data_IF_387359516865
#
_entry.id   IF_387359516865
#
_cell.length_a   1.000
_cell.length_b   1.000
_cell.length_c   1.000
_cell.angle_alpha   90.00
_cell.angle_beta   90.00
_cell.angle_gamma   90.00
#
_symmetry.space_group_name_H-M   'P 1'
#
loop_
_entity.id
_entity.type
_entity.pdbx_description
1 polymer ?
#
# COMPACT_ATOMS: atom_id res chain seq x y z
N UNK A 1 18.97 -41.64 14.49
CA UNK A 1 18.82 -41.92 13.22
C UNK A 1 18.50 -40.82 12.47
N UNK A 2 18.70 -39.46 11.52
CA UNK A 2 18.43 -38.37 11.36
C UNK A 2 18.56 -38.68 9.88
N UNK A 3 16.96 -38.22 8.88
CA UNK A 3 16.97 -38.63 7.58
C UNK A 3 17.04 -37.18 6.89
N UNK A 4 17.98 -37.08 5.77
CA UNK A 4 18.53 -36.07 5.54
C UNK A 4 17.00 -35.82 4.13
N UNK A 5 16.62 -34.57 4.73
CA UNK A 5 15.61 -33.92 2.93
C UNK A 5 16.65 -33.26 2.31
N UNK A 6 17.17 -33.68 0.98
CA UNK A 6 17.96 -32.92 -0.23
C UNK A 6 16.55 -31.75 -0.73
N UNK A 7 16.21 -31.10 -0.73
CA UNK A 7 15.12 -30.32 -1.88
C UNK A 7 16.49 -30.21 -3.16
N UNK A 8 16.33 -31.33 -4.26
CA UNK A 8 16.86 -30.60 -5.77
C UNK A 8 16.03 -29.09 -6.25
N UNK A 9 16.83 -28.30 -6.31
CA UNK A 9 16.63 -27.20 -7.04
C UNK A 9 16.85 -28.08 -8.67
N UNK A 10 15.80 -27.51 -9.41
CA UNK A 10 15.69 -27.82 -10.75
C UNK A 10 15.80 -26.10 -11.43
N UNK A 11 16.33 -25.44 -12.31
CA UNK A 11 16.19 -24.04 -12.86
C UNK A 11 14.59 -24.37 -14.16
N UNK A 12 13.77 -23.59 -13.46
CA UNK A 12 13.01 -23.18 -14.27
C UNK A 12 13.00 -22.26 -15.49
N UNK A 13 13.07 -23.28 -16.90
CA UNK A 13 13.41 -22.55 -18.00
C UNK A 13 12.44 -21.35 -18.46
N UNK A 14 12.99 -20.31 -19.24
CA UNK A 14 11.94 -19.47 -19.11
C UNK A 14 11.65 -19.58 -20.86
N UNK A 15 10.49 -19.80 -20.72
CA UNK A 15 9.76 -19.72 -22.18
C UNK A 15 9.38 -18.17 -22.45
N UNK A 16 10.51 -17.65 -23.93
CA UNK A 16 9.97 -16.26 -24.44
C UNK A 16 8.72 -16.36 -24.92
N UNK A 17 8.27 -15.37 -24.35
CA UNK A 17 7.13 -15.06 -25.32
C UNK A 17 7.23 -13.85 -26.43
N UNK A 18 7.39 -14.48 -27.49
CA UNK A 18 7.45 -13.73 -28.97
C UNK A 18 5.91 -13.09 -29.09
N UNK A 19 6.74 -11.40 -28.70
CA UNK A 19 5.69 -10.59 -29.10
C UNK A 19 5.95 -10.16 -31.11
N UNK A 20 4.99 -9.99 -31.16
CA UNK A 20 4.69 -10.25 -32.99
C UNK A 20 5.36 -8.64 -33.52
N UNK A 21 6.06 -7.96 -33.83
CA UNK A 21 6.74 -7.01 -34.53
C UNK A 21 5.88 -6.14 -34.90
N UNK A 22 6.26 -4.95 -35.16
CA UNK A 22 5.46 -3.91 -35.90
C UNK A 22 5.71 -4.15 -37.54
N UNK A 23 4.15 -3.45 -37.69
CA UNK A 23 4.44 -3.52 -39.20
C UNK A 23 4.63 -2.23 -39.87
N UNK A 24 5.75 -2.45 -40.86
CA UNK A 24 6.19 -1.12 -41.79
C UNK A 24 5.56 -0.38 -42.02
N UNK A 25 5.04 0.74 -41.99
CA UNK A 25 4.66 1.61 -42.70
C UNK A 25 5.60 2.71 -43.42
N UNK A 26 5.74 2.99 -44.50
CA UNK A 26 7.33 3.46 -45.36
C UNK A 26 6.14 5.11 -45.29
N UNK A 27 7.31 6.39 -45.28
CA UNK A 27 6.73 7.64 -45.42
C UNK A 27 7.18 8.31 -46.92
N UNK A 28 5.91 8.49 -47.19
CA UNK A 28 5.29 9.76 -48.03
C UNK A 28 6.35 10.74 -48.09
N UNK A 29 6.61 11.60 -49.01
CA UNK A 29 7.72 12.46 -49.08
C UNK A 29 6.40 13.88 -49.14
N UNK A 30 6.83 15.17 -49.22
CA UNK A 30 5.58 16.34 -48.87
C UNK A 30 5.46 17.19 -50.33
N UNK A 31 4.23 17.93 -50.36
CA UNK A 31 4.00 18.28 -51.50
C UNK A 31 4.32 20.02 -50.66
N UNK A 32 4.67 20.61 -51.38
CA UNK A 32 4.69 22.11 -51.23
C UNK A 32 3.87 22.98 -51.68
N UNK A 33 3.17 24.05 -50.97
CA UNK A 33 2.30 25.39 -51.90
C UNK A 33 0.89 25.50 -50.90
N UNK A 34 0.68 26.69 -50.59
CA UNK A 34 0.88 28.28 -50.82
C UNK A 34 -0.08 28.68 -49.29
N UNK A 35 0.87 30.25 -49.04
CA UNK A 35 0.40 31.01 -48.15
C UNK A 35 -1.65 30.95 -48.49
N UNK A 36 -1.39 31.74 -47.04
CA UNK A 36 -3.47 31.97 -46.31
C UNK A 36 -3.61 31.91 -45.16
N UNK A 37 -3.31 33.39 -44.57
CA UNK A 37 -3.19 34.27 -43.25
C UNK A 37 -4.48 33.81 -42.56
N UNK A 38 -4.71 33.73 -41.41
CA UNK A 38 -5.93 33.92 -40.20
C UNK A 38 -5.13 34.08 -39.26
N UNK A 39 -5.59 34.74 -38.56
CA UNK A 39 -5.45 35.48 -37.62
C UNK A 39 -5.44 34.42 -36.26
N UNK A 40 -4.51 34.39 -35.26
CA UNK A 40 -4.24 33.83 -33.67
C UNK A 40 -5.47 34.18 -32.77
N UNK A 41 -6.12 32.98 -32.87
CA UNK A 41 -6.89 33.17 -31.05
C UNK A 41 -5.91 32.41 -29.95
N UNK A 42 -5.45 33.34 -29.26
CA UNK A 42 -4.26 32.75 -28.49
C UNK A 42 -5.44 31.40 -27.28
N UNK A 43 -4.25 30.23 -26.86
CA UNK A 43 -4.79 29.53 -26.69
C UNK A 43 -4.14 30.24 -24.67
N UNK A 44 -4.72 30.55 -23.93
CA UNK A 44 -4.71 30.89 -22.75
C UNK A 44 -4.22 29.60 -21.97
N UNK A 45 -2.95 29.57 -21.54
CA UNK A 45 -2.11 28.44 -21.08
C UNK A 45 -2.40 28.34 -19.56
N UNK A 46 -3.15 27.24 -19.03
CA UNK A 46 -3.81 27.47 -17.58
C UNK A 46 -3.06 26.63 -16.53
N UNK A 47 -1.63 26.71 -16.99
CA UNK A 47 -0.28 26.22 -15.94
C UNK A 47 0.47 27.80 -15.17
N UNK A 48 -0.22 29.03 -14.95
CA UNK A 48 0.23 30.26 -14.55
C UNK A 48 -0.62 30.56 -13.56
N UNK A 49 -1.19 29.81 -13.00
CA UNK A 49 -2.53 30.71 -11.70
C UNK A 49 -2.51 30.36 -10.50
N UNK A 50 -1.47 29.25 -10.51
CA UNK A 50 -1.35 28.83 -8.92
C UNK A 50 0.09 28.70 -7.99
N UNK A 51 1.01 30.23 -8.65
CA UNK A 51 2.40 30.69 -7.60
C UNK A 51 1.83 31.78 -6.79
N UNK A 52 0.88 32.59 -6.74
CA UNK A 52 0.88 33.45 -6.17
C UNK A 52 -0.56 33.75 -5.17
N UNK A 53 -1.01 32.83 -4.24
CA UNK A 53 -2.23 32.95 -3.37
C UNK A 53 -1.82 32.90 -1.98
N UNK A 54 -1.71 33.92 -1.34
CA UNK A 54 -1.57 33.74 0.30
C UNK A 54 -2.66 33.08 1.21
N UNK A 55 -2.54 32.15 2.08
CA UNK A 55 -3.27 31.23 2.56
C UNK A 55 -4.61 32.16 3.50
N UNK A 56 -4.37 33.24 3.56
CA UNK A 56 -5.51 33.83 4.37
C UNK A 56 -6.94 34.54 3.63
N UNK A 57 -6.79 34.01 1.84
CA UNK A 57 -7.98 34.69 1.33
C UNK A 57 -8.65 33.08 1.01
N UNK A 58 -8.60 31.90 1.19
CA UNK A 58 -9.59 31.06 1.01
C UNK A 58 -11.29 30.58 1.60
N UNK A 59 -11.09 31.98 2.22
CA UNK A 59 -11.83 31.15 3.32
C UNK A 59 -13.82 32.35 2.57
N UNK A 60 -14.07 31.67 1.78
CA UNK A 60 -15.23 32.49 0.78
C UNK A 60 -15.79 32.34 -0.51
N UNK A 61 -15.91 31.15 -1.38
CA UNK A 61 -16.16 30.99 -2.80
C UNK A 61 -17.37 29.60 -2.56
N UNK A 62 -18.49 30.38 -2.10
CA UNK A 62 -19.98 29.85 -2.65
C UNK A 62 -20.00 29.09 -3.70
N UNK A 63 -20.52 28.04 -3.79
CA UNK A 63 -21.05 26.90 -4.61
C UNK A 63 -21.66 27.02 -5.85
N UNK A 64 -21.80 28.59 -5.84
CA UNK A 64 -23.22 28.89 -6.61
C UNK A 64 -22.99 29.24 -7.92
N UNK A 65 -21.43 29.92 -7.75
CA UNK A 65 -21.20 30.83 -9.30
C UNK A 65 -20.26 29.98 -10.57
N UNK A 66 -20.32 28.74 -10.21
CA UNK A 66 -19.54 28.35 -11.63
C UNK A 66 -20.59 27.71 -12.82
N UNK A 67 -21.89 28.24 -12.92
CA UNK A 67 -22.57 27.46 -13.95
C UNK A 67 -23.25 28.89 -14.44
N UNK A 68 -22.76 29.61 -15.21
CA UNK A 68 -23.11 30.56 -16.51
C UNK A 68 -22.90 29.82 -17.74
N UNK A 69 -24.31 28.82 -18.04
CA UNK A 69 -24.48 28.78 -19.91
C UNK A 69 -24.60 30.20 -20.76
N UNK A 70 -23.96 30.30 -21.96
CA UNK A 70 -24.19 30.88 -22.69
C UNK A 70 -25.92 31.39 -23.05
N UNK A 71 -26.33 32.12 -23.44
CA UNK A 71 -27.57 32.34 -23.64
C UNK A 71 -27.25 32.36 -25.45
N UNK A 72 -28.03 31.37 -25.93
CA UNK A 72 -28.61 31.36 -27.24
C UNK A 72 -29.85 32.42 -27.42
N UNK A 73 -29.85 33.45 -28.01
CA UNK A 73 -31.39 33.88 -28.62
C UNK A 73 -31.37 33.45 -30.09
N UNK A 74 -32.74 32.77 -29.88
CA UNK A 74 -33.42 31.77 -30.76
C UNK A 74 -34.96 31.53 -30.51
N UNK A 75 -35.62 32.42 -30.74
CA UNK A 75 -37.18 32.08 -30.76
C UNK A 75 -37.78 30.62 -31.19
N UNK A 76 -37.35 29.94 -30.54
CA UNK A 76 -38.72 28.82 -30.83
C UNK A 76 -39.42 27.98 -29.78
N UNK A 77 -40.52 28.14 -30.06
CA UNK A 77 -41.42 28.24 -29.00
C UNK A 77 -41.39 27.16 -28.12
N UNK A 78 -42.36 26.47 -26.37
CA UNK A 78 -42.28 25.59 -25.82
C UNK A 78 -42.26 23.73 -26.43
N UNK A 79 -41.10 23.93 -26.72
CA UNK A 79 -40.90 22.11 -26.42
C UNK A 79 -41.37 21.45 -25.08
N UNK A 80 -41.87 20.60 -24.58
CA UNK A 80 -41.99 20.20 -23.48
C UNK A 80 -40.96 19.70 -22.65
N UNK A 81 -39.93 20.68 -21.87
CA UNK A 81 -38.86 20.12 -20.81
C UNK A 81 -39.28 18.50 -20.55
N UNK A 82 -38.70 17.88 -21.04
CA UNK A 82 -38.86 16.78 -20.17
C UNK A 82 -38.24 16.62 -19.01
N UNK A 83 -38.41 17.08 -17.71
CA UNK A 83 -37.88 17.33 -16.81
C UNK A 83 -37.24 15.50 -16.20
N UNK A 84 -36.04 15.81 -15.99
CA UNK A 84 -35.83 14.29 -15.06
C UNK A 84 -37.12 14.11 -13.87
N UNK A 85 -37.97 13.01 -14.27
CA UNK A 85 -38.09 12.37 -12.87
C UNK A 85 -37.35 12.09 -11.97
N UNK A 86 -37.76 12.89 -10.70
CA UNK A 86 -36.75 11.94 -9.64
C UNK A 86 -37.10 10.73 -9.57
N UNK A 87 -35.88 10.17 -9.60
CA UNK A 87 -35.60 8.47 -9.34
C UNK A 87 -36.24 7.92 -8.44
N UNK A 88 -37.29 6.90 -9.09
CA UNK A 88 -38.57 6.67 -8.45
C UNK A 88 -37.85 6.45 -6.58
N UNK A 89 -38.24 6.18 -5.27
CA UNK A 89 -37.77 5.99 -4.09
C UNK A 89 -37.38 4.28 -3.88
N UNK A 90 -38.18 3.74 -4.52
CA UNK A 90 -37.71 2.03 -5.37
C UNK A 90 -36.22 2.11 -5.94
N UNK A 91 -35.67 2.68 -6.57
CA UNK A 91 -34.54 3.43 -7.23
C UNK A 91 -33.11 3.63 -5.97
N UNK A 92 -33.50 3.61 -4.82
CA UNK A 92 -32.44 4.01 -4.00
C UNK A 92 -32.11 2.67 -3.60
N UNK A 93 -30.54 2.58 -3.62
CA UNK A 93 -29.90 1.42 -3.05
C UNK A 93 -29.99 1.11 -1.53
N UNK A 94 -30.44 -0.08 -1.88
CA UNK A 94 -30.80 -0.44 -0.20
C UNK A 94 -29.71 -0.04 1.04
N UNK A 95 -29.75 0.57 2.14
CA UNK A 95 -29.51 0.91 3.17
C UNK A 95 -29.20 -0.18 4.37
N UNK A 96 -27.69 -0.53 4.26
CA UNK A 96 -27.53 -1.80 5.51
C UNK A 96 -27.16 -1.13 6.78
N UNK A 97 -27.56 -1.72 7.81
CA UNK A 97 -26.83 -1.82 9.21
C UNK A 97 -25.55 -2.61 9.26
N UNK A 98 -24.37 -1.90 9.78
CA UNK A 98 -22.69 -2.26 9.26
C UNK A 98 -22.60 -2.34 11.06
N UNK A 99 -21.94 -3.48 10.81
CA UNK A 99 -21.06 -4.29 11.92
C UNK A 99 -19.45 -4.13 11.96
N UNK A 100 -18.50 -3.82 12.50
CA UNK A 100 -17.11 -3.97 12.45
C UNK A 100 -16.79 -4.71 13.68
N UNK A 101 -16.22 -5.98 13.32
CA UNK A 101 -15.14 -6.97 13.89
C UNK A 101 -13.72 -6.59 13.73
N UNK A 102 -13.21 -5.92 14.90
CA UNK A 102 -11.65 -5.54 15.09
C UNK A 102 -11.59 -3.70 14.39
N UNK A 103 -11.88 -3.31 16.09
CA UNK A 103 -11.78 -1.51 15.80
C UNK A 103 -10.70 -1.20 15.78
N UNK A 104 -9.81 -1.70 15.00
CA UNK A 104 -8.51 -1.52 14.16
C UNK A 104 -8.46 0.19 13.72
N UNK A 105 -7.56 0.45 12.78
CA UNK A 105 -7.27 1.48 12.36
C UNK A 105 -8.31 1.75 10.48
N UNK A 106 -8.51 0.57 10.29
CA UNK A 106 -9.34 0.32 9.23
C UNK A 106 -10.97 0.20 9.21
N UNK A 107 -11.22 -0.73 9.69
CA UNK A 107 -12.67 -0.94 10.53
C UNK A 107 -13.50 0.59 10.32
N UNK A 108 -13.08 1.42 11.88
CA UNK A 108 -13.86 2.32 11.83
C UNK A 108 -14.66 3.32 11.04
N UNK A 109 -12.64 3.36 10.15
CA UNK A 109 -13.15 4.33 9.41
C UNK A 109 -13.76 3.64 7.98
N UNK A 110 -13.70 2.73 7.43
CA UNK A 110 -14.46 2.14 6.48
C UNK A 110 -15.76 2.27 6.91
N UNK A 111 -16.52 1.95 8.33
CA UNK A 111 -17.91 2.05 8.57
C UNK A 111 -18.13 3.30 8.53
N UNK A 112 -17.41 4.34 8.79
CA UNK A 112 -17.73 5.79 8.83
C UNK A 112 -17.78 6.53 7.58
N UNK A 113 -17.53 5.93 6.51
CA UNK A 113 -17.05 5.96 5.04
C UNK A 113 -18.45 5.77 4.55
N UNK A 114 -18.84 4.46 5.04
CA UNK A 114 -20.26 3.71 4.69
C UNK A 114 -21.81 4.98 5.14
N UNK A 115 -21.23 5.60 6.73
CA UNK A 115 -22.22 6.12 6.89
C UNK A 115 -22.38 7.41 6.81
N UNK A 116 -21.61 8.30 5.64
CA UNK A 116 -21.24 9.39 5.46
C UNK A 116 -22.42 8.69 3.84
N UNK A 117 -22.32 7.84 3.50
CA UNK A 117 -23.28 7.09 1.84
C UNK A 117 -24.37 6.76 2.46
N UNK A 118 -24.79 6.93 4.19
CA UNK A 118 -26.09 6.24 4.57
C UNK A 118 -26.59 5.12 4.66
N UNK A 119 -25.32 4.24 5.09
CA UNK A 119 -25.51 2.98 5.76
C UNK A 119 -25.63 3.79 7.43
N UNK A 120 -26.13 2.58 7.75
CA UNK A 120 -25.93 2.61 9.50
C UNK A 120 -25.25 1.59 10.22
N UNK A 121 -23.72 2.11 10.43
CA UNK A 121 -23.18 1.66 11.66
C UNK A 121 -23.87 1.15 12.99
N UNK A 122 -24.01 0.06 13.43
CA UNK A 122 -24.81 -0.63 14.50
C UNK A 122 -24.28 -1.43 15.94
N UNK A 123 -22.92 -1.83 15.77
CA UNK A 123 -21.89 -2.22 16.54
C UNK A 123 -20.67 -2.39 15.72
N UNK A 124 -19.74 -2.44 16.79
CA UNK A 124 -18.19 -2.49 16.85
C UNK A 124 -17.73 -3.48 17.42
N UNK A 125 -16.89 -4.33 17.42
CA UNK A 125 -15.91 -5.00 18.34
C UNK A 125 -14.39 -4.89 18.32
N UNK A 126 -14.12 -4.44 19.53
CA UNK A 126 -12.45 -4.12 19.74
C UNK A 126 -12.27 -4.15 21.22
N UNK A 127 -10.51 -4.97 21.08
CA UNK A 127 -10.42 -5.19 22.47
C UNK A 127 -9.41 -4.71 23.19
N UNK A 128 -8.36 -3.73 22.40
CA UNK A 128 -7.82 -2.56 23.47
C UNK A 128 -8.59 -1.42 23.22
N UNK A 129 -8.15 -0.59 24.79
CA UNK A 129 -7.93 0.64 24.64
C UNK A 129 -7.89 1.86 23.81
N UNK A 130 -6.87 1.26 22.89
CA UNK A 130 -6.78 2.04 21.50
C UNK A 130 -7.52 1.79 20.32
N UNK A 131 -7.95 0.44 20.45
CA UNK A 131 -9.53 -0.05 19.54
C UNK A 131 -10.60 0.99 19.73
N UNK A 132 -10.39 0.69 21.11
CA UNK A 132 -11.65 1.69 21.97
C UNK A 132 -12.44 3.13 21.28
N UNK A 133 -10.71 3.91 21.63
CA UNK A 133 -10.73 5.17 21.39
C UNK A 133 -11.17 5.81 20.20
N UNK A 134 -10.65 4.83 19.08
CA UNK A 134 -10.75 4.77 17.67
C UNK A 134 -12.62 4.39 17.23
N UNK A 135 -13.09 3.83 17.74
CA UNK A 135 -14.58 3.42 17.66
C UNK A 135 -15.25 4.56 17.83
N UNK A 136 -15.03 5.01 19.50
CA UNK A 136 -15.35 6.67 19.77
C UNK A 136 -15.56 7.54 19.10
N UNK A 137 -13.71 7.86 18.46
CA UNK A 137 -13.76 8.86 18.13
C UNK A 137 -14.55 8.85 15.82
N UNK A 138 -14.26 7.71 15.44
CA UNK A 138 -14.73 7.62 14.10
C UNK A 138 -16.38 7.25 14.08
N UNK A 139 -16.92 6.32 15.52
CA UNK A 139 -18.08 5.83 15.05
C UNK A 139 -18.54 6.60 16.71
N UNK A 140 -18.83 7.59 16.95
CA UNK A 140 -19.82 7.72 17.98
C UNK A 140 -21.23 7.45 18.30
N UNK A 141 -21.39 6.69 19.52
CA UNK A 141 -22.41 6.53 19.98
C UNK A 141 -23.01 4.75 19.19
N UNK A 142 -22.17 4.02 18.71
CA UNK A 142 -22.22 2.77 18.35
C UNK A 142 -21.66 1.86 19.48
N UNK A 143 -22.32 1.08 19.86
CA UNK A 143 -21.96 0.09 20.93
C UNK A 143 -20.75 -0.93 20.88
N UNK A 144 -19.97 -1.10 21.86
CA UNK A 144 -18.74 -1.87 21.60
C UNK A 144 -19.37 -3.35 22.37
N UNK A 145 -19.25 -4.24 21.40
CA UNK A 145 -20.41 -5.37 21.71
C UNK A 145 -18.78 -6.85 21.36
N UNK A 146 -19.54 -7.57 21.72
CA UNK A 146 -18.71 -9.28 21.03
C UNK A 146 -19.00 -9.56 19.78
N UNK A 147 -17.69 -9.80 18.97
CA UNK A 147 -18.04 -10.21 17.67
C UNK A 147 -19.15 -11.01 16.89
N UNK A 148 -19.63 -12.06 18.10
CA UNK A 148 -21.05 -12.84 17.60
C UNK A 148 -21.95 -11.57 17.98
N UNK A 149 -22.48 -10.91 18.74
CA UNK A 149 -23.50 -9.65 18.79
C UNK A 149 -23.32 -8.72 18.16
N UNK A 150 -21.94 -8.25 17.39
CA UNK A 150 -21.95 -7.46 16.22
C UNK A 150 -22.62 -8.19 14.59
N UNK A 151 -22.41 -9.49 14.48
CA UNK A 151 -23.15 -10.31 13.46
C UNK A 151 -24.62 -10.55 13.53
N UNK A 152 -24.88 -10.72 14.77
CA UNK A 152 -26.49 -10.64 15.28
C UNK A 152 -26.95 -9.45 14.64
N UNK A 153 -26.30 -8.08 14.93
CA UNK A 153 -27.08 -6.82 14.88
C UNK A 153 -26.80 -6.29 13.40
N UNK A 154 -25.96 -7.02 12.31
CA UNK A 154 -25.80 -6.39 11.13
C UNK A 154 -25.98 -6.86 9.91
N UNK A 155 -26.63 -6.09 8.77
CA UNK A 155 -26.40 -7.15 7.33
C UNK A 155 -25.58 -7.00 6.79
N UNK A 156 -24.07 -6.46 6.89
CA UNK A 156 -23.32 -6.32 6.19
C UNK A 156 -22.11 -5.61 7.51
N UNK A 157 -21.13 -6.79 7.38
CA UNK A 157 -19.70 -7.36 8.57
C UNK A 157 -18.67 -6.72 8.24
N UNK A 158 -18.12 -6.12 8.35
CA UNK A 158 -17.19 -5.25 8.18
C UNK A 158 -15.36 -6.54 8.93
N UNK A 159 -14.87 -7.28 8.63
CA UNK A 159 -13.71 -8.12 9.21
C UNK A 159 -12.43 -7.64 9.01
N UNK A 160 -11.98 -6.87 10.09
CA UNK A 160 -10.77 -5.66 9.97
C UNK A 160 -9.83 -6.34 11.08
N UNK A 161 -9.49 -7.41 11.32
CA UNK A 161 -8.38 -8.05 11.94
C UNK A 161 -7.04 -8.49 11.25
N UNK A 162 -6.01 -8.84 12.03
CA UNK A 162 -4.92 -8.96 11.50
C UNK A 162 -5.17 -10.13 10.54
N UNK A 163 -4.42 -9.82 9.03
CA UNK A 163 -4.61 -11.70 8.49
C UNK A 163 -4.17 -12.46 9.18
N UNK A 164 -3.45 -12.90 10.38
CA UNK A 164 -3.15 -14.00 10.75
C UNK A 164 -4.08 -14.68 11.83
N UNK A 165 -5.38 -13.53 12.07
CA UNK A 165 -6.47 -13.82 13.18
C UNK A 165 -7.79 -14.07 11.87
N UNK A 166 -7.75 -13.99 10.95
CA UNK A 166 -8.85 -13.64 9.77
C UNK A 166 -9.16 -14.96 10.17
N UNK A 167 -8.76 -16.56 9.51
CA UNK A 167 -8.92 -17.59 9.72
C UNK A 167 -9.69 -18.12 10.62
N UNK A 168 -8.95 -18.18 11.61
CA UNK A 168 -9.61 -19.06 12.62
C UNK A 168 -10.59 -17.88 13.46
N UNK A 169 -10.73 -16.31 13.54
CA UNK A 169 -11.83 -16.04 13.73
C UNK A 169 -13.44 -16.34 13.06
N UNK A 170 -12.86 -16.50 11.67
CA UNK A 170 -14.12 -16.99 10.75
C UNK A 170 -14.60 -18.50 10.80
N UNK A 171 -14.03 -19.01 11.12
CA UNK A 171 -14.05 -20.75 11.40
C UNK A 171 -14.82 -20.55 13.01
N UNK A 172 -14.40 -19.71 13.87
CA UNK A 172 -14.94 -19.39 15.08
C UNK A 172 -16.49 -19.05 15.02
N UNK A 173 -17.07 -18.33 14.50
CA UNK A 173 -17.59 -17.50 13.75
C UNK A 173 -19.04 -18.63 13.18
N UNK A 174 -18.39 -19.37 12.03
CA UNK A 174 -19.21 -20.23 11.45
C UNK A 174 -19.54 -21.37 12.14
N UNK A 175 -18.46 -21.71 13.34
CA UNK A 175 -19.12 -23.24 14.07
C UNK A 175 -20.22 -22.67 15.54
N UNK A 176 -19.64 -21.60 15.67
CA UNK A 176 -20.94 -21.14 16.75
C UNK A 176 -22.32 -20.48 15.89
N UNK A 177 -22.67 -20.54 15.19
CA UNK A 177 -23.80 -20.46 14.38
C UNK A 177 -23.88 -18.66 14.33
N UNK A 178 -23.16 -17.98 14.46
CA UNK A 178 -23.36 -16.48 14.76
C UNK A 178 -23.48 -15.90 13.27
N UNK A 179 -23.04 -16.66 12.10
CA UNK A 179 -23.47 -16.24 11.20
C UNK A 179 -24.34 -16.79 10.07
N UNK A 180 -24.99 -15.51 9.79
CA UNK A 180 -26.62 -15.58 9.36
C UNK A 180 -26.37 -15.99 7.39
N UNK A 181 -27.78 -16.65 7.06
CA UNK A 181 -27.80 -16.64 5.65
C UNK A 181 -28.37 -15.15 4.99
N UNK A 182 -27.50 -15.15 3.79
CA UNK A 182 -27.91 -13.77 3.30
C UNK A 182 -26.61 -12.18 3.47
N UNK A 183 -26.15 -12.53 4.83
CA UNK A 183 -25.45 -11.78 5.61
C UNK A 183 -24.51 -11.27 4.45
N UNK A 184 -23.84 -10.34 4.33
CA UNK A 184 -22.93 -9.60 3.69
C UNK A 184 -21.67 -9.67 4.61
N UNK A 185 -20.50 -10.35 4.26
CA UNK A 185 -19.44 -10.82 4.90
C UNK A 185 -18.25 -9.91 4.44
N UNK A 186 -17.32 -8.88 4.74
CA UNK A 186 -16.39 -8.37 4.39
C UNK A 186 -15.32 -8.07 4.70
N UNK A 187 -14.21 -8.99 4.50
CA UNK A 187 -12.50 -8.17 5.22
C UNK A 187 -11.63 -7.72 4.43
N UNK A 188 -10.76 -6.90 4.74
CA UNK A 188 -10.15 -5.97 4.28
C UNK A 188 -8.42 -6.49 4.12
N UNK A 189 -8.11 -8.20 4.28
CA UNK A 189 -7.16 -8.44 4.02
C UNK A 189 -6.68 -8.44 2.44
N UNK A 190 -5.36 -7.59 2.60
CA UNK A 190 -4.87 -7.42 1.04
C UNK A 190 -4.08 -8.57 0.88
N UNK A 191 -4.13 -10.06 1.07
CA UNK A 191 -3.19 -11.60 1.26
C UNK A 191 -4.75 -12.29 0.71
N UNK A 192 -5.46 -12.42 1.38
CA UNK A 192 -6.63 -13.64 1.41
C UNK A 192 -7.54 -12.58 0.11
N UNK A 193 -8.11 -13.85 -0.63
CA UNK A 193 -9.40 -13.64 -1.48
C UNK A 193 -10.82 -13.92 -0.14
N UNK A 194 -11.97 -14.52 -1.13
CA UNK A 194 -12.71 -15.20 -0.65
C UNK A 194 -13.02 -16.26 -0.11
N UNK A 195 -11.96 -16.51 -0.44
CA UNK A 195 -11.94 -18.45 -0.19
C UNK A 195 -11.48 -18.64 1.32
N UNK A 196 -11.05 -17.50 1.99
CA UNK A 196 -10.77 -17.77 3.63
C UNK A 196 -12.26 -17.56 4.33
N UNK A 197 -13.30 -16.77 3.68
CA UNK A 197 -14.44 -16.78 4.18
C UNK A 197 -15.58 -17.99 3.88
N UNK A 198 -14.77 -19.32 3.46
CA UNK A 198 -15.79 -20.59 3.03
C UNK A 198 -16.59 -21.25 4.20
N UNK A 199 -16.20 -21.16 5.39
CA UNK A 199 -16.85 -21.36 6.48
C UNK A 199 -17.84 -20.53 6.52
N UNK A 200 -18.01 -19.59 6.52
CA UNK A 200 -19.02 -18.75 6.49
C UNK A 200 -20.09 -18.92 5.51
N UNK A 201 -19.50 -18.22 4.18
CA UNK A 201 -20.13 -18.81 2.74
C UNK A 201 -21.19 -20.29 2.62
N UNK A 202 -20.58 -21.35 3.79
CA UNK A 202 -21.65 -22.46 3.79
C UNK A 202 -21.97 -22.69 4.65
N UNK A 203 -21.92 -21.28 5.48
CA UNK A 203 -23.84 -21.20 6.66
C UNK A 203 -24.22 -20.21 5.95
N UNK A 204 -24.18 -19.80 4.85
CA UNK A 204 -24.69 -19.07 4.04
C UNK A 204 -24.71 -17.39 3.74
N UNK A 205 -23.47 -17.45 3.98
CA UNK A 205 -22.91 -15.69 4.19
C UNK A 205 -22.64 -15.61 2.39
N UNK A 206 -22.39 -14.09 2.41
CA UNK A 206 -22.49 -13.66 0.94
C UNK A 206 -20.88 -12.90 1.18
N UNK A 207 -19.73 -13.45 0.34
CA UNK A 207 -18.16 -13.20 0.52
C UNK A 207 -17.98 -12.23 0.24
N UNK A 208 -17.20 -11.38 0.57
CA UNK A 208 -16.59 -9.98 0.22
C UNK A 208 -14.75 -9.81 0.22
N UNK A 209 -14.10 -9.59 -0.61
CA UNK A 209 -12.41 -9.40 0.03
C UNK A 209 -12.71 -7.89 -0.83
N UNK A 210 -12.50 -6.84 0.00
CA UNK A 210 -12.63 -5.15 -0.04
C UNK A 210 -11.11 -4.91 0.29
N UNK A 211 -9.99 -4.83 -0.10
CA UNK A 211 -8.64 -4.20 0.35
C UNK A 211 -8.57 -2.90 0.06
N UNK A 212 -8.36 -1.85 0.74
CA UNK A 212 -8.84 -0.55 0.45
C UNK A 212 -6.77 0.02 0.73
N UNK A 213 -6.28 0.10 -1.13
CA UNK A 213 -4.53 0.03 -1.21
C UNK A 213 -3.95 1.39 -0.56
N UNK A 214 -4.11 1.79 0.88
CA UNK A 214 -3.98 3.12 1.26
C UNK A 214 -3.05 3.03 2.95
N UNK A 215 -2.43 3.74 3.08
CA UNK A 215 -2.34 3.58 4.86
C UNK A 215 -3.30 4.29 5.92
N UNK A 216 -3.94 3.31 6.52
CA UNK A 216 -4.56 4.31 7.79
C UNK A 216 -3.53 4.97 9.28
N UNK A 217 -4.11 5.91 9.12
CA UNK A 217 -3.81 6.38 10.85
C UNK A 217 -4.76 6.15 11.68
N UNK A 218 -5.52 5.50 11.15
CA UNK A 218 -6.54 5.72 12.34
C UNK A 218 -8.08 6.61 12.95
N UNK A 219 -7.79 7.68 12.11
CA UNK A 219 -8.25 9.40 12.54
C UNK A 219 -9.55 9.44 11.43
N UNK A 220 -9.92 10.47 11.46
CA UNK A 220 -10.96 11.05 10.79
C UNK A 220 -10.64 11.33 9.46
N UNK A 221 -9.12 11.88 9.05
CA UNK A 221 -8.44 12.13 8.06
C UNK A 221 -8.45 10.62 6.83
N UNK A 222 -8.22 9.80 7.43
CA UNK A 222 -8.49 8.19 6.94
C UNK A 222 -9.84 8.44 5.59
N UNK A 223 -10.85 8.76 6.47
CA UNK A 223 -11.87 8.92 5.53
C UNK A 223 -12.05 9.87 4.82
N UNK A 224 -11.41 10.76 4.64
CA UNK A 224 -11.19 11.66 3.73
C UNK A 224 -10.46 11.14 2.68
N UNK A 225 -8.79 10.77 2.97
CA UNK A 225 -8.02 9.62 2.15
C UNK A 225 -9.24 8.99 1.30
N UNK A 226 -10.11 8.26 1.83
CA UNK A 226 -10.72 7.24 0.68
C UNK A 226 -11.10 7.25 -0.47
N UNK A 227 -11.16 8.79 -0.61
CA UNK A 227 -11.60 9.49 -2.04
C UNK A 227 -10.45 9.69 -2.69
N UNK A 228 -10.73 8.43 -4.03
CA UNK A 228 -10.24 8.50 -5.01
C UNK A 228 -8.81 7.09 -4.69
N UNK A 229 -9.28 6.40 -3.66
CA UNK A 229 -8.27 5.23 -2.92
C UNK A 229 -8.93 4.19 -4.31
N UNK A 230 -7.82 3.72 -4.69
CA UNK A 230 -8.16 2.02 -5.12
C UNK A 230 -8.60 1.06 -3.89
N UNK A 231 -9.38 0.19 -4.77
CA UNK A 231 -9.88 -1.13 -3.91
C UNK A 231 -9.01 -2.37 -4.70
N UNK A 232 -8.71 -3.34 -3.92
CA UNK A 232 -8.19 -4.49 -4.64
C UNK A 232 -9.48 -5.59 -4.21
N UNK A 233 -10.54 -5.18 -4.97
CA UNK A 233 -11.95 -6.62 -5.16
C UNK A 233 -11.46 -7.87 -5.59
N UNK A 234 -11.87 -8.83 -4.75
CA UNK A 234 -12.23 -10.00 -4.85
C UNK A 234 -13.57 -10.24 -4.34
N UNK A 235 -14.72 -10.71 -5.07
CA UNK A 235 -15.89 -11.19 -5.28
C UNK A 235 -16.08 -12.51 -5.76
N UNK A 236 -17.73 -13.52 -5.52
CA UNK A 236 -18.08 -14.38 -6.91
C UNK A 236 -18.77 -13.75 -7.58
N UNK A 237 -19.21 -14.23 -8.88
CA UNK A 237 -19.84 -13.33 -9.92
C UNK A 237 -21.30 -12.53 -9.88
N UNK A 238 -21.52 -13.21 -9.20
CA UNK A 238 -23.35 -13.01 -8.35
C UNK A 238 -23.30 -11.92 -7.63
N UNK A 239 -21.84 -11.42 -6.72
CA UNK A 239 -21.70 -10.19 -5.70
C UNK A 239 -20.85 -9.10 -6.06
N UNK A 240 -20.68 -9.38 -7.73
CA UNK A 240 -19.88 -7.99 -8.54
C UNK A 240 -20.52 -6.50 -8.24
N UNK A 241 -22.03 -6.35 -8.40
CA UNK A 241 -22.09 -5.22 -8.27
C UNK A 241 -22.17 -4.40 -7.00
N UNK A 242 -22.53 -5.47 -5.99
CA UNK A 242 -22.48 -5.42 -4.89
C UNK A 242 -21.33 -4.99 -4.02
N UNK A 243 -20.36 -5.29 -4.62
CA UNK A 243 -18.86 -5.09 -4.20
C UNK A 243 -18.48 -3.95 -4.72
N UNK A 244 -18.71 -3.20 -6.03
CA UNK A 244 -18.55 -2.18 -6.75
C UNK A 244 -19.13 -1.01 -5.97
N UNK A 245 -20.32 -1.16 -5.59
CA UNK A 245 -21.17 -0.47 -5.06
C UNK A 245 -21.07 0.38 -3.52
N UNK A 246 -19.97 -0.74 -3.14
CA UNK A 246 -19.42 -0.25 -1.54
C UNK A 246 -18.22 0.06 -1.81
N UNK A 247 -17.09 -0.44 -2.78
CA UNK A 247 -16.58 0.76 -3.13
C UNK A 247 -16.62 1.76 -3.34
N UNK A 248 -17.34 2.27 -4.07
CA UNK A 248 -18.04 3.64 -4.38
C UNK A 248 -18.48 4.32 -3.71
N UNK A 249 -19.12 3.48 -2.81
CA UNK A 249 -20.17 4.23 -1.74
C UNK A 249 -19.27 4.85 -0.38
N UNK A 250 -17.85 3.99 -0.49
CA UNK A 250 -16.95 4.52 0.49
C UNK A 250 -16.01 5.29 -0.26
N UNK A 251 -16.36 6.13 -1.83
CA UNK A 251 -15.41 6.71 -2.35
C UNK A 251 -14.21 6.48 -2.94
N UNK A 252 -13.98 5.19 -2.53
CA UNK A 252 -12.64 4.42 -3.79
C UNK A 252 -13.44 3.70 -5.26
N UNK A 253 -12.53 3.59 -5.82
CA UNK A 253 -11.98 2.68 -7.13
C UNK A 253 -11.84 1.60 -7.09
N UNK A 254 -12.80 0.21 -7.48
CA UNK A 254 -12.86 -1.13 -7.92
C UNK A 254 -11.58 -1.60 -8.59
N UNK A 255 -10.63 -2.38 -8.15
CA UNK A 255 -10.10 -2.82 -8.93
C UNK A 255 -9.37 -4.45 -8.70
N UNK A 256 -10.33 -5.11 -9.72
CA UNK A 256 -10.48 -6.78 -10.00
C UNK A 256 -9.07 -7.37 -9.76
N UNK A 257 -9.14 -7.99 -8.18
CA UNK A 257 -7.70 -9.33 -7.96
C UNK A 257 -8.14 -10.65 -8.27
N UNK A 258 -8.08 -11.39 -8.92
CA UNK A 258 -8.09 -12.63 -8.87
C UNK A 258 -7.45 -13.07 -8.02
N UNK A 259 -8.20 -14.21 -7.07
CA UNK A 259 -8.01 -15.24 -5.79
C UNK A 259 -6.79 -15.13 -6.07
N UNK A 260 -6.30 -16.01 -6.86
CA UNK A 260 -4.54 -16.37 -6.87
C UNK A 260 -3.94 -15.58 -6.84
N UNK A 261 -3.97 -14.14 -7.47
CA UNK A 261 -2.95 -12.95 -7.51
C UNK A 261 -2.84 -12.07 -6.18
N UNK A 262 -3.83 -12.36 -5.05
CA UNK A 262 -3.72 -11.95 -3.95
C UNK A 262 -2.55 -11.92 -3.39
N UNK A 263 -1.97 -12.80 -2.86
CA UNK A 263 -0.44 -13.12 -2.19
C UNK A 263 0.25 -11.98 -3.05
N UNK A 264 0.86 -11.76 -4.71
CA UNK A 264 1.41 -11.00 -5.14
C UNK A 264 1.39 -9.84 -5.11
N UNK A 265 -0.44 -9.69 -5.64
CA UNK A 265 -0.85 -7.94 -5.24
C UNK A 265 -0.32 -7.34 -3.56
N UNK A 266 -0.47 -7.99 -2.73
CA UNK A 266 -0.47 -7.32 -1.68
C UNK A 266 1.32 -7.55 -1.06
N UNK A 267 1.93 -8.32 -1.41
CA UNK A 267 3.34 -8.18 -1.44
C UNK A 267 3.76 -7.21 -2.33
N UNK A 268 3.39 -6.70 -3.78
CA UNK A 268 3.65 -5.89 -4.11
C UNK A 268 3.40 -4.08 -3.80
N UNK A 269 1.88 -4.08 -3.33
CA UNK A 269 2.25 -3.15 -2.01
C UNK A 269 2.75 -3.02 -0.98
N UNK A 270 3.63 -3.67 -0.64
CA UNK A 270 3.90 -3.83 1.08
C UNK A 270 5.47 -3.47 0.10
N UNK A 271 6.30 -3.89 -1.09
CA UNK A 271 7.38 -3.11 -1.50
C UNK A 271 7.36 -1.95 -1.66
N UNK A 272 6.05 -1.48 -2.08
CA UNK A 272 6.04 0.13 -2.55
C UNK A 272 5.89 0.66 -1.66
N UNK A 273 4.59 0.59 -0.36
CA UNK A 273 4.41 1.30 0.81
C UNK A 273 5.20 0.81 2.20
N UNK A 274 5.43 -0.15 2.33
CA UNK A 274 5.90 -0.42 3.72
C UNK A 274 7.37 -0.07 4.08
N UNK A 275 8.31 -0.79 2.82
CA UNK A 275 9.42 -0.46 2.69
C UNK A 275 9.65 0.45 2.26
N UNK A 276 8.86 1.30 1.54
CA UNK A 276 9.56 2.87 1.72
C UNK A 276 9.59 3.69 3.09
N UNK A 277 8.43 3.26 3.55
CA UNK A 277 8.99 3.95 5.20
C UNK A 277 10.04 3.60 5.84
N UNK A 278 10.54 1.99 6.05
CA UNK A 278 11.77 1.71 6.33
C UNK A 278 13.33 2.76 5.62
N UNK A 279 13.00 2.43 4.35
CA UNK A 279 14.03 3.48 3.34
C UNK A 279 14.14 5.09 3.89
N UNK A 280 12.81 5.40 4.22
CA UNK A 280 13.24 6.81 4.36
C UNK A 280 13.79 7.20 5.78
N UNK A 281 13.11 6.21 6.84
CA UNK A 281 13.76 6.45 8.12
C UNK A 281 15.48 5.96 8.25
N UNK A 282 15.99 5.31 7.27
CA UNK A 282 17.34 4.93 7.50
C UNK A 282 18.33 6.19 6.65
N UNK A 283 17.42 6.58 5.49
CA UNK A 283 18.29 7.86 4.33
C UNK A 283 17.87 8.85 5.67
N UNK A 284 17.02 9.18 6.40
CA UNK A 284 17.01 10.68 7.55
C UNK A 284 17.85 10.21 8.73
N UNK A 285 18.24 8.70 9.47
CA UNK A 285 19.07 8.68 10.32
C UNK A 285 20.90 8.41 9.96
N UNK A 286 21.27 8.73 8.58
CA UNK A 286 21.90 8.66 8.10
C UNK A 286 22.35 9.95 7.73
N UNK A 287 21.37 11.12 7.63
CA UNK A 287 21.66 12.40 7.20
C UNK A 287 21.70 12.72 8.27
N UNK A 288 21.02 12.86 9.52
CA UNK A 288 21.40 13.10 10.96
C UNK A 288 22.50 13.21 11.50
N UNK A 289 23.30 11.65 11.37
CA UNK A 289 24.44 11.28 11.48
C UNK A 289 25.50 12.07 10.36
N UNK A 290 25.43 12.44 9.66
CA UNK A 290 25.96 13.57 8.70
C UNK A 290 26.19 14.86 9.15
N UNK A 291 25.14 15.40 10.29
CA UNK A 291 25.11 16.72 10.83
C UNK A 291 24.26 17.46 10.15
N UNK A 292 22.91 16.85 9.21
CA UNK A 292 21.98 17.58 9.11
C UNK A 292 20.94 17.77 9.92
N UNK A 293 20.27 19.39 10.05
CA UNK A 293 19.30 19.24 11.26
C UNK A 293 17.75 19.16 10.99
N UNK A 294 18.13 19.21 9.94
CA UNK A 294 16.27 19.11 9.38
C UNK A 294 16.46 18.26 7.69
N UNK A 295 16.48 16.58 8.29
CA UNK A 295 16.48 15.46 7.10
C UNK A 295 15.21 15.42 6.42
N UNK A 296 13.65 15.53 7.11
CA UNK A 296 12.75 15.72 7.15
C UNK A 296 12.32 16.73 5.58
N UNK A 297 12.65 17.90 6.10
CA UNK A 297 12.59 19.28 4.98
C UNK A 297 13.41 18.71 3.90
N UNK A 298 15.21 17.81 4.27
CA UNK A 298 15.85 18.10 3.03
C UNK A 298 15.23 16.82 2.09
N UNK A 299 14.61 15.62 2.59
CA UNK A 299 13.71 14.85 2.30
C UNK A 299 12.71 14.93 1.59
N UNK A 300 11.68 15.79 1.56
CA UNK A 300 10.20 15.79 1.29
C UNK A 300 10.76 16.04 -0.07
N UNK A 301 11.11 17.23 -0.66
CA UNK A 301 11.00 17.79 -1.75
C UNK A 301 11.81 16.42 -3.03
N UNK A 302 12.77 16.08 -2.28
CA UNK A 302 13.54 15.17 -3.29
C UNK A 302 12.81 13.65 -3.51
N UNK A 303 12.47 12.94 -2.74
CA UNK A 303 11.76 11.82 -2.48
C UNK A 303 10.17 12.29 -3.22
N UNK A 304 9.80 13.46 -3.04
CA UNK A 304 8.26 13.69 -3.75
C UNK A 304 8.61 13.56 -5.79
N UNK A 305 9.89 14.41 -5.60
CA UNK A 305 10.21 14.50 -7.34
C UNK A 305 10.49 13.17 -7.94
N UNK A 306 10.94 12.36 -7.29
CA UNK A 306 11.73 10.73 -6.91
C UNK A 306 10.27 9.91 -7.90
N UNK A 307 9.80 10.09 -6.34
CA UNK A 307 8.06 9.35 -6.79
C UNK A 307 7.66 9.67 -8.30
N UNK A 308 7.00 10.50 -8.28
CA UNK A 308 6.52 11.56 -9.28
C UNK A 308 7.23 10.92 -10.53
N UNK A 309 8.44 11.45 -10.74
CA UNK A 309 9.22 10.59 -11.75
C UNK A 309 8.88 9.07 -12.55
N UNK A 310 9.19 7.87 -10.70
CA UNK A 310 9.07 7.03 -11.26
C UNK A 310 8.05 6.33 -11.42
N UNK A 311 6.86 6.99 -10.96
CA UNK A 311 5.41 6.71 -11.06
C UNK A 311 5.09 7.38 -13.18
N UNK A 312 5.94 7.97 -13.44
CA UNK A 312 5.41 8.53 -14.80
C UNK A 312 6.29 7.76 -15.87
N UNK A 313 7.57 7.95 -15.61
CA UNK A 313 8.47 7.22 -16.80
C UNK A 313 9.23 5.94 -16.09
N UNK A 314 8.48 5.05 -15.07
CA UNK A 314 9.29 3.91 -15.00
C UNK A 314 10.74 3.76 -14.59
N UNK A 315 11.28 2.88 -15.25
CA UNK A 315 12.89 2.93 -15.12
C UNK A 315 13.74 3.95 -16.06
N UNK A 316 12.69 4.50 -17.00
CA UNK A 316 13.55 5.87 -17.47
C UNK A 316 13.92 6.88 -16.43
N UNK A 317 13.57 6.72 -15.22
CA UNK A 317 13.64 7.86 -14.02
C UNK A 317 14.96 7.52 -13.80
N UNK A 318 15.45 6.24 -13.90
CA UNK A 318 16.94 6.30 -13.22
C UNK A 318 17.33 6.85 -13.23
N UNK A 319 18.20 7.16 -12.15
CA UNK A 319 19.64 8.42 -12.16
C UNK A 319 20.47 8.40 -10.71
N UNK A 320 21.52 8.62 -10.67
CA UNK A 320 22.00 8.73 -9.36
C UNK A 320 24.18 7.82 -10.17
N UNK A 321 24.44 7.33 -8.94
CA UNK A 321 25.91 6.74 -9.20
C UNK A 321 25.89 5.81 -9.73
N UNK A 322 24.93 4.33 -9.58
CA UNK A 322 24.72 3.42 -9.33
C UNK A 322 23.87 2.99 -11.29
N UNK A 323 23.52 4.04 -11.57
CA UNK A 323 22.67 3.77 -12.82
C UNK A 323 23.98 4.40 -13.59
N UNK A 324 24.55 5.54 -13.58
CA UNK A 324 25.54 5.39 -14.44
C UNK A 324 27.01 4.74 -14.30
N UNK A 325 27.14 3.98 -13.61
CA UNK A 325 27.71 2.77 -13.25
C UNK A 325 29.37 3.90 -12.85
N UNK A 326 29.30 4.41 -11.67
CA UNK A 326 30.21 5.21 -10.75
C UNK A 326 30.85 4.30 -9.87
N UNK A 327 31.36 3.31 -10.17
CA UNK A 327 31.71 2.61 -9.04
C UNK A 327 32.82 3.02 -7.72
N UNK A 328 33.14 4.01 -8.33
CA UNK A 328 34.44 4.97 -7.07
C UNK A 328 33.69 5.32 -6.08
N UNK A 329 32.51 6.06 -6.58
CA UNK A 329 31.14 6.64 -5.47
C UNK A 329 30.43 5.66 -4.67
N UNK A 330 30.19 4.56 -5.14
CA UNK A 330 29.28 3.64 -4.96
C UNK A 330 30.21 2.70 -3.78
N UNK A 331 31.45 2.71 -4.17
CA UNK A 331 32.36 2.23 -2.93
C UNK A 331 32.24 3.07 -1.84
N UNK A 332 33.04 4.45 -1.98
CA UNK A 332 33.06 5.42 -0.95
C UNK A 332 31.80 5.33 0.07
N UNK A 333 30.10 5.44 -0.98
CA UNK A 333 29.32 5.06 -0.25
C UNK A 333 29.33 3.66 0.82
N UNK A 334 29.77 2.62 0.43
CA UNK A 334 29.13 1.35 1.22
C UNK A 334 30.78 1.17 2.28
N UNK A 335 31.48 2.05 2.08
CA UNK A 335 32.39 2.47 3.23
C UNK A 335 31.71 3.28 4.16
N UNK A 336 31.26 4.38 4.33
CA UNK A 336 30.95 5.35 5.24
C UNK A 336 29.74 4.68 5.62
N UNK A 337 28.96 3.87 4.76
CA UNK A 337 27.79 3.12 5.31
C UNK A 337 28.71 1.85 6.52
N UNK A 338 29.49 0.96 6.17
CA UNK A 338 30.00 0.20 7.04
C UNK A 338 30.41 0.75 8.61
N UNK A 339 31.14 1.92 8.28
CA UNK A 339 31.78 2.81 8.83
C UNK A 339 30.41 3.57 10.40
N UNK A 340 29.94 3.82 9.72
CA UNK A 340 28.70 4.43 10.46
C UNK A 340 27.34 4.08 10.52
N UNK A 341 26.94 3.45 10.20
CA UNK A 341 25.45 2.68 9.56
C UNK A 341 25.34 1.24 9.34
N UNK A 342 26.53 -0.17 10.13
CA UNK A 342 26.54 -1.23 9.49
C UNK A 342 25.43 -2.36 8.79
N UNK A 343 23.73 -1.66 9.94
CA UNK A 343 22.78 -2.37 9.69
C UNK A 343 22.20 -1.81 8.17
N UNK A 344 22.54 -0.84 7.83
CA UNK A 344 21.66 -0.63 6.17
C UNK A 344 22.44 -0.90 4.96
N UNK A 345 23.50 -1.34 5.52
CA UNK A 345 24.61 -2.09 3.89
C UNK A 345 23.79 -2.70 3.27
N UNK A 346 23.19 -4.22 4.05
CA UNK A 346 23.04 -5.07 3.37
C UNK A 346 21.13 -5.00 2.65
N UNK A 347 20.41 -3.63 3.19
CA UNK A 347 19.71 -3.14 2.23
C UNK A 347 20.07 -2.19 1.15
N UNK A 348 21.24 -1.02 1.71
CA UNK A 348 21.37 -0.78 0.15
C UNK A 348 22.41 -1.63 -0.55
N UNK A 349 22.66 -2.39 -0.44
CA UNK A 349 23.82 -3.30 -1.55
C UNK A 349 22.38 -4.28 -2.35
N UNK A 350 21.52 -4.97 -2.08
CA UNK A 350 20.51 -4.89 -2.38
C UNK A 350 19.56 -4.12 -3.09
N UNK A 351 19.24 -2.86 -2.82
CA UNK A 351 18.53 -1.99 -3.76
C UNK A 351 19.34 -1.84 -5.00
N UNK A 352 20.85 -1.61 -4.84
CA UNK A 352 21.87 -0.84 -5.59
C UNK A 352 21.85 -2.12 -6.61
N UNK A 353 21.89 -3.24 -6.49
CA UNK A 353 22.34 -4.62 -7.30
C UNK A 353 21.06 -4.40 -7.94
N UNK A 354 19.72 -4.22 -7.51
CA UNK A 354 18.30 -4.50 -8.50
C UNK A 354 18.25 -3.05 -9.39
N UNK A 355 18.77 -1.67 -8.77
CA UNK A 355 19.39 -0.63 -9.76
C UNK A 355 20.09 -0.58 -11.00
N UNK A 356 21.20 -1.31 -10.35
CA UNK A 356 22.35 -2.08 -11.71
C UNK A 356 21.55 -2.76 -12.65
N UNK A 357 20.57 -3.54 -12.58
CA UNK A 357 20.17 -4.70 -13.43
C UNK A 357 19.05 -4.06 -14.02
N UNK A 358 18.39 -2.92 -13.72
CA UNK A 358 17.38 -2.26 -14.41
C UNK A 358 17.89 -1.14 -15.24
N UNK A 359 18.97 -0.69 -14.75
CA UNK A 359 19.74 0.02 -15.51
C UNK A 359 19.87 -0.44 -16.70
N UNK A 360 21.04 -1.51 -16.81
CA UNK A 360 21.73 -2.70 -17.85
C UNK A 360 20.12 -3.21 -18.89
N UNK A 361 19.32 -3.24 -18.14
CA UNK A 361 17.96 -3.44 -19.20
C UNK A 361 17.73 -2.56 -20.12
N UNK A 362 17.60 -0.83 -19.57
CA UNK A 362 17.36 -0.07 -20.65
C UNK A 362 18.45 0.82 -20.70
N UNK A 363 19.79 0.10 -21.20
CA UNK A 363 20.83 0.66 -21.68
C UNK A 363 21.36 1.71 -21.13
N UNK A 364 20.92 2.45 -19.70
CA UNK A 364 21.57 3.49 -19.12
C UNK A 364 22.73 3.31 -18.64
N UNK A 365 23.25 1.84 -18.14
CA UNK A 365 24.11 1.66 -17.61
C UNK A 365 25.05 0.44 -18.82
N UNK A 366 26.21 1.48 -19.09
CA UNK A 366 27.10 0.41 -19.99
C UNK A 366 27.42 -1.23 -19.66
N UNK A 367 27.69 -2.13 -20.40
CA UNK A 367 28.14 -3.71 -19.93
C UNK A 367 29.67 -3.30 -19.11
N UNK A 368 30.49 -2.70 -19.63
CA UNK A 368 32.22 -2.09 -19.40
C UNK A 368 31.83 -1.50 -17.78
N UNK A 369 31.06 -0.17 -18.07
CA UNK A 369 31.12 0.01 -16.60
C UNK A 369 30.30 -1.20 -15.07
N UNK A 370 29.55 -1.85 -15.75
CA UNK A 370 29.07 -2.94 -15.21
C UNK A 370 29.26 -3.78 -14.03
N UNK A 371 30.43 -4.02 -15.28
CA UNK A 371 31.47 -5.12 -14.41
C UNK A 371 32.50 -4.52 -13.33
N UNK A 372 32.95 -3.46 -12.82
CA UNK A 372 33.54 -2.59 -11.93
C UNK A 372 32.68 -2.46 -11.14
N UNK A 373 31.10 -1.81 -11.16
CA UNK A 373 29.85 -1.37 -10.24
C UNK A 373 30.11 -2.54 -9.43
N UNK A 374 29.63 -4.06 -10.23
CA UNK A 374 29.13 -5.20 -9.28
C UNK A 374 30.31 -5.90 -9.00
N UNK A 375 31.53 -5.70 -9.26
CA UNK A 375 32.50 -5.95 -8.30
C UNK A 375 32.34 -5.63 -6.69
N UNK A 376 32.08 -4.17 -6.52
CA UNK A 376 32.35 -3.21 -5.21
C UNK A 376 30.91 -3.19 -4.71
N UNK A 377 29.54 -4.21 -5.58
CA UNK A 377 28.34 -4.68 -4.77
C UNK A 377 28.60 -6.11 -4.24
N UNK A 378 29.24 -6.66 -5.10
CA UNK A 378 29.83 -7.91 -4.74
C UNK A 378 30.16 -8.18 -2.84
N UNK A 379 29.37 -8.80 -1.91
CA UNK A 379 29.31 -8.74 -1.02
C UNK A 379 30.34 -9.75 -0.52
N UNK A 380 31.24 -9.25 0.07
CA UNK A 380 32.30 -10.07 0.65
C UNK A 380 31.95 -10.21 1.77
N UNK A 381 31.49 -12.04 2.23
CA UNK A 381 31.00 -12.45 2.46
C UNK A 381 31.79 -12.47 4.05
N UNK A 382 33.20 -12.31 3.59
CA UNK A 382 34.57 -12.52 4.03
C UNK A 382 34.93 -11.54 5.28
N UNK A 383 34.19 -10.71 5.19
CA UNK A 383 34.20 -9.60 6.42
C UNK A 383 33.32 -9.32 7.56
N UNK A 384 32.60 -10.71 7.99
CA UNK A 384 31.34 -10.28 8.64
C UNK A 384 31.41 -11.60 9.85
N UNK A 385 33.04 -12.29 9.82
CA UNK A 385 32.87 -13.14 11.09
C UNK A 385 33.71 -12.18 11.87
N UNK A 386 32.91 -12.68 13.08
CA UNK A 386 33.51 -11.72 14.23
C UNK A 386 34.80 -12.43 14.51
N UNK A 387 35.79 -10.93 14.45
CA UNK A 387 37.39 -11.04 15.26
C UNK A 387 37.26 -12.24 16.62
N UNK A 388 37.91 -13.48 16.38
CA UNK A 388 38.21 -14.12 17.47
C UNK A 388 39.33 -13.04 18.47
N UNK A 389 38.24 -12.70 19.63
CA UNK A 389 39.28 -11.91 20.53
C UNK A 389 40.69 -12.63 20.93
N UNK A 390 42.30 -12.54 21.06
CA UNK A 390 43.24 -12.92 20.57
C UNK A 390 43.09 -14.14 22.31
N UNK A 391 43.19 -14.83 22.21
CA UNK A 391 42.92 -16.11 23.69
C UNK A 391 44.15 -15.40 24.34
N UNK A 392 43.50 -15.56 25.47
CA UNK A 392 44.33 -15.31 27.03
C UNK A 392 45.07 -16.89 26.65
N UNK A 393 46.64 -16.57 26.83
CA UNK A 393 47.15 -17.81 27.11
C UNK A 393 46.85 -17.98 28.36
N UNK A 394 47.19 -19.73 28.27
CA UNK A 394 47.01 -20.57 29.41
C UNK A 394 48.17 -20.14 30.48
N UNK A 395 47.44 -19.90 31.55
CA UNK A 395 48.18 -20.02 33.26
C UNK A 395 47.85 -21.23 33.79
N UNK A 396 48.81 -21.99 33.62
CA UNK A 396 48.88 -23.35 34.34
C UNK A 396 48.72 -23.12 35.83
N UNK A 397 48.38 -23.42 36.87
CA UNK A 397 48.50 -23.49 38.11
C UNK A 397 47.63 -24.76 38.72
N UNK A 398 48.72 -25.90 39.89
CA UNK A 398 48.11 -26.86 40.48
C UNK A 398 47.47 -26.87 41.28
N UNK A 399 46.77 -27.61 41.08
CA UNK A 399 46.14 -28.86 42.48
C UNK A 399 46.49 -28.54 43.76
N UNK A 400 45.36 -27.74 44.53
CA UNK A 400 45.54 -28.14 46.25
C UNK A 400 43.98 -28.73 46.71
N UNK A 401 43.49 -29.70 46.86
CA UNK A 401 42.73 -29.73 48.38
C UNK A 401 43.21 -29.46 48.82
N UNK A 402 42.14 -29.18 50.32
CA UNK A 402 41.84 -30.28 51.17
C UNK A 402 40.04 -30.28 51.82
N UNK A 403 40.04 -31.25 52.00
CA UNK A 403 38.95 -31.89 52.58
C UNK A 403 38.08 -30.44 53.97
N UNK A 404 36.75 -31.45 54.20
CA UNK A 404 36.28 -30.65 55.58
C UNK A 404 34.92 -30.69 55.89
N UNK A 405 34.30 -31.39 56.35
CA UNK A 405 33.24 -31.15 57.33
C UNK A 405 32.02 -30.27 57.06
N UNK A 406 30.47 -30.38 56.71
CA UNK A 406 29.57 -30.63 57.89
C UNK A 406 29.12 -29.31 58.20
N UNK A 407 27.80 -29.62 58.31
CA UNK A 407 26.75 -29.06 59.19
C UNK A 407 25.36 -28.07 59.06
N UNK A 408 24.50 -28.15 58.30
CA UNK A 408 23.55 -28.27 59.04
C UNK A 408 22.46 -26.73 59.39
N UNK A 409 21.66 -26.58 59.36
CA UNK A 409 20.46 -26.15 59.76
C UNK A 409 19.92 -24.69 59.44
N UNK A 410 18.22 -25.17 58.98
CA UNK A 410 17.47 -24.93 59.32
C UNK A 410 17.07 -23.26 59.47
N UNK A 411 15.62 -23.19 58.32
CA UNK A 411 14.51 -22.01 59.16
C UNK A 411 14.65 -20.49 58.59
N UNK A 412 13.76 -20.21 57.67
CA UNK A 412 12.65 -19.77 57.85
C UNK A 412 12.05 -18.63 56.33
#
# INVERSE_FOLDING_TARGET
MPGAWRASWEPVRRRSVRFAGPVSATPARPAERSNGGCRSAGRTNMHSLWTTASPARMARVSMTEIVRYPQRTGTEGPSRVNTPSLPDPHDRPARLTVGVVGAGRVGPALAAALQLAGHRPVAVSGVSDASRRRADALLPGVPLVTPAEVLAAADLVLLTVPDDTLPGLVEGLAATGAVRPGQLLVHTSGRYGVGVLDPARRAGALPLALHPAMTFTGTPVDVQRLAGCSFGVTAPDELRLAAEALVIEMGGEPEWIAEEARPLYHAALALGANHLVTLVAEAMELLSAAGVTAPDRMLGPLLGAALDNALRSGDAALTGPVARGDAGTVEAHVEQLRAHAPRTVPGYLAMARATADRALDQGLLKPDLAAALLAVLADRAEDSAPRQAPGAAGGDHPDERPDGEDQDGTDR
#
